data_IF_544822293123
#
_entry.id   IF_544822293123
#
_cell.length_a   1.000
_cell.length_b   1.000
_cell.length_c   1.000
_cell.angle_alpha   90.00
_cell.angle_beta   90.00
_cell.angle_gamma   90.00
#
_symmetry.space_group_name_H-M   'P 1'
#
loop_
_entity.id
_entity.type
_entity.pdbx_description
1 polymer ?
#
# COMPACT_ATOMS: atom_id res chain seq x y z
N UNK A 1 -32.54 8.12 43.09
CA UNK A 1 -32.22 9.32 42.17
C UNK A 1 -30.92 8.49 41.75
N UNK A 2 -29.72 8.54 42.74
CA UNK A 2 -28.80 8.13 42.21
C UNK A 2 -28.04 7.53 41.41
N UNK A 3 -29.12 5.92 41.37
CA UNK A 3 -28.42 4.89 40.26
C UNK A 3 -28.91 4.93 38.95
N UNK A 4 -30.02 6.18 38.88
CA UNK A 4 -30.81 6.72 37.87
C UNK A 4 -29.70 7.10 37.13
N UNK A 5 -29.52 8.34 37.64
CA UNK A 5 -28.55 9.36 37.23
C UNK A 5 -27.39 8.66 36.57
N UNK A 6 -26.26 7.29 37.24
CA UNK A 6 -25.80 6.61 36.87
C UNK A 6 -26.10 6.10 35.57
N UNK A 7 -27.18 5.17 35.40
CA UNK A 7 -27.73 5.12 34.43
C UNK A 7 -27.95 5.36 33.35
N UNK A 8 -27.96 7.11 33.26
CA UNK A 8 -28.81 7.67 32.49
C UNK A 8 -26.81 8.06 31.81
N UNK A 9 -25.94 8.59 32.76
CA UNK A 9 -24.43 8.99 31.90
C UNK A 9 -23.88 7.39 31.74
N UNK A 10 -23.86 6.36 32.10
CA UNK A 10 -23.45 5.32 31.39
C UNK A 10 -23.81 5.08 29.91
N UNK A 11 -25.52 5.02 30.00
CA UNK A 11 -26.25 5.00 28.33
C UNK A 11 -25.77 6.26 27.55
N UNK A 12 -25.26 7.44 28.05
CA UNK A 12 -25.32 8.60 27.17
C UNK A 12 -23.53 8.39 26.83
N UNK A 13 -22.46 7.63 26.97
CA UNK A 13 -21.36 7.16 26.89
C UNK A 13 -21.15 6.48 26.02
N UNK A 14 -22.06 5.06 26.24
CA UNK A 14 -21.96 4.04 25.39
C UNK A 14 -22.66 4.86 24.01
N UNK A 15 -23.65 5.32 23.91
CA UNK A 15 -24.29 6.13 23.14
C UNK A 15 -23.48 6.87 22.02
N UNK A 16 -22.72 7.86 22.88
CA UNK A 16 -21.51 8.99 22.37
C UNK A 16 -20.39 8.04 21.77
N UNK A 17 -19.94 6.65 22.48
CA UNK A 17 -18.98 6.07 21.72
C UNK A 17 -19.57 5.02 20.32
N UNK A 18 -20.83 4.64 20.27
CA UNK A 18 -21.36 3.94 19.31
C UNK A 18 -21.85 4.81 18.48
N UNK A 19 -21.93 6.66 18.46
CA UNK A 19 -21.99 7.31 17.38
C UNK A 19 -20.35 7.45 16.49
N UNK A 20 -19.49 7.54 17.21
CA UNK A 20 -18.60 7.99 17.18
C UNK A 20 -17.67 6.76 16.48
N UNK A 21 -17.99 5.23 16.92
CA UNK A 21 -17.92 4.21 15.98
C UNK A 21 -18.54 4.35 14.31
N UNK A 22 -19.80 4.40 14.29
CA UNK A 22 -20.43 5.14 13.16
C UNK A 22 -20.03 6.23 12.25
N UNK A 23 -19.21 6.98 12.77
CA UNK A 23 -18.41 8.07 11.93
C UNK A 23 -17.65 8.10 11.45
N UNK A 24 -16.35 6.88 12.05
CA UNK A 24 -15.23 6.42 11.68
C UNK A 24 -16.00 5.34 10.52
N UNK A 25 -16.82 4.49 11.01
CA UNK A 25 -16.81 3.51 9.78
C UNK A 25 -17.44 4.12 8.38
N UNK A 26 -18.06 5.28 8.92
CA UNK A 26 -18.67 6.09 7.53
C UNK A 26 -17.27 6.87 6.52
N UNK A 27 -16.75 7.16 7.49
CA UNK A 27 -15.60 7.48 6.77
C UNK A 27 -14.47 6.83 6.11
N UNK A 28 -14.53 6.33 6.88
CA UNK A 28 -13.51 4.50 6.31
C UNK A 28 -14.60 4.38 4.52
N UNK A 29 -15.55 4.09 4.89
CA UNK A 29 -16.58 3.70 3.79
C UNK A 29 -16.01 4.65 2.86
N UNK A 30 -16.26 5.88 2.53
CA UNK A 30 -16.28 7.09 1.58
C UNK A 30 -15.19 6.82 1.23
N UNK A 31 -13.57 7.10 1.80
CA UNK A 31 -12.45 6.73 1.61
C UNK A 31 -12.35 5.62 0.74
N UNK A 32 -12.86 4.33 0.95
CA UNK A 32 -13.02 3.31 0.25
C UNK A 32 -13.67 3.09 -1.05
N UNK A 33 -14.56 4.49 -1.07
CA UNK A 33 -15.11 4.63 -2.66
C UNK A 33 -14.31 5.49 -3.40
N UNK A 34 -13.99 6.47 -2.48
CA UNK A 34 -12.75 7.48 -3.19
C UNK A 34 -11.59 6.93 -4.11
N UNK A 35 -10.57 5.84 -3.59
CA UNK A 35 -10.14 5.42 -3.98
C UNK A 35 -10.63 4.08 -5.11
N UNK A 36 -11.68 3.45 -4.84
CA UNK A 36 -11.68 2.34 -5.69
C UNK A 36 -12.56 3.46 -7.08
N UNK A 37 -13.25 4.36 -7.00
CA UNK A 37 -13.54 4.89 -8.03
C UNK A 37 -12.63 6.06 -8.97
N UNK A 38 -11.39 5.40 -8.75
CA UNK A 38 -10.20 6.31 -9.18
C UNK A 38 -10.12 5.88 -10.45
N UNK A 39 -9.47 6.71 -11.83
CA UNK A 39 -9.36 5.74 -12.95
C UNK A 39 -7.67 4.67 -12.75
N UNK A 40 -7.80 3.75 -13.18
CA UNK A 40 -6.75 2.50 -13.16
C UNK A 40 -4.90 3.30 -13.37
N UNK A 41 -4.86 3.87 -12.39
CA UNK A 41 -3.77 4.65 -11.77
C UNK A 41 -3.51 4.58 -10.37
N UNK A 42 -1.94 4.88 -10.21
CA UNK A 42 -2.12 5.46 -8.37
C UNK A 42 -2.76 6.29 -8.21
N UNK A 43 -3.02 6.50 -6.98
CA UNK A 43 -3.84 7.21 -6.06
C UNK A 43 -3.00 7.76 -6.19
N UNK A 44 -3.64 9.77 -6.39
CA UNK A 44 -2.70 11.02 -6.22
C UNK A 44 -1.56 11.55 -5.05
N UNK A 45 -1.79 10.94 -3.69
CA UNK A 45 -1.44 11.12 -2.83
C UNK A 45 0.07 9.82 -2.60
N UNK A 46 -0.31 8.58 -3.26
CA UNK A 46 0.80 7.69 -3.29
C UNK A 46 1.63 8.14 -4.30
N UNK A 47 1.14 8.71 -5.59
CA UNK A 47 1.54 8.71 -6.98
C UNK A 47 3.06 10.12 -6.55
N UNK A 48 2.72 11.17 -5.25
CA UNK A 48 3.16 12.02 -4.99
C UNK A 48 4.30 11.56 -4.30
N UNK A 49 3.87 10.76 -3.03
CA UNK A 49 4.99 10.40 -2.17
C UNK A 49 6.14 9.36 -2.95
N UNK A 50 5.86 8.87 -4.22
CA UNK A 50 6.60 8.12 -4.75
C UNK A 50 7.54 8.86 -5.55
N UNK A 51 7.23 10.21 -6.52
CA UNK A 51 7.76 10.69 -6.21
C UNK A 51 8.54 11.73 -5.88
N UNK A 52 8.53 11.80 -4.55
CA UNK A 52 9.43 12.58 -3.48
C UNK A 52 10.53 11.65 -2.75
N UNK A 53 9.75 10.17 -3.09
CA UNK A 53 11.24 8.91 -3.14
C UNK A 53 12.22 9.04 -3.52
N UNK A 54 11.79 9.07 -5.17
CA UNK A 54 12.74 8.99 -6.32
C UNK A 54 13.72 9.84 -5.81
N UNK A 55 13.10 11.67 -5.54
CA UNK A 55 13.86 12.77 -5.33
C UNK A 55 14.46 12.58 -4.26
N UNK A 56 14.41 12.04 -3.28
CA UNK A 56 15.28 12.05 -1.96
C UNK A 56 16.01 11.27 -1.93
N UNK A 57 16.04 9.81 -2.93
CA UNK A 57 17.02 8.88 -2.39
C UNK A 57 18.15 9.06 -3.63
N UNK A 58 17.88 10.01 -4.77
CA UNK A 58 18.59 10.84 -5.74
C UNK A 58 19.59 12.15 -5.07
N UNK A 59 19.08 12.28 -4.48
CA UNK A 59 19.75 13.36 -3.22
C UNK A 59 20.72 12.48 -2.54
N UNK A 60 21.11 11.68 -2.26
CA UNK A 60 21.83 10.73 -1.45
C UNK A 60 22.75 9.88 -2.53
N UNK A 61 22.27 9.94 -3.35
CA UNK A 61 23.14 8.95 -4.47
C UNK A 61 22.74 7.90 -5.11
N UNK A 62 21.32 7.62 -4.75
CA UNK A 62 20.55 5.87 -4.89
C UNK A 62 19.57 6.42 -6.27
N UNK A 63 20.20 5.47 -7.15
CA UNK A 63 19.27 5.74 -8.54
C UNK A 63 17.49 4.77 -8.11
N UNK A 64 16.12 5.32 -7.96
CA UNK A 64 15.35 4.48 -7.48
C UNK A 64 14.57 3.79 -8.91
N UNK A 65 14.23 2.66 -9.50
CA UNK A 65 13.33 2.60 -10.80
C UNK A 65 12.03 2.03 -10.19
N UNK A 66 11.03 2.74 -10.53
CA UNK A 66 9.54 1.81 -9.98
C UNK A 66 9.54 0.50 -10.75
N UNK A 67 9.17 -0.63 -10.56
CA UNK A 67 8.78 -1.49 -11.18
C UNK A 67 7.62 -1.73 -11.97
N UNK A 68 7.03 -1.93 -10.30
CA UNK A 68 5.26 -1.85 -11.27
C UNK A 68 4.44 -0.53 -9.87
N UNK A 69 3.65 -0.29 -9.98
CA UNK A 69 2.54 0.78 -9.80
C UNK A 69 1.30 -0.10 -9.40
N UNK A 70 0.38 0.86 -10.42
CA UNK A 70 -0.92 0.20 -10.32
C UNK A 70 -0.85 -1.02 -11.21
N UNK A 71 -1.72 -1.91 -10.43
CA UNK A 71 -1.60 -3.11 -11.46
C UNK A 71 -2.86 -3.79 -11.80
N UNK A 72 -3.51 -4.02 -13.12
CA UNK A 72 -4.93 -4.19 -13.20
C UNK A 72 -5.06 -5.79 -12.38
N UNK A 73 -6.67 -6.05 -12.47
CA UNK A 73 -7.19 -7.38 -11.98
C UNK A 73 -6.56 -8.60 -12.73
N UNK A 74 -7.00 -8.38 -13.97
CA UNK A 74 -6.25 -9.18 -15.32
C UNK A 74 -5.08 -9.37 -15.06
N UNK A 75 -3.66 -8.34 -15.31
CA UNK A 75 -2.88 -8.50 -14.90
C UNK A 75 -2.07 -9.13 -13.56
N UNK A 76 -3.29 -8.74 -12.42
CA UNK A 76 -2.66 -9.59 -11.30
C UNK A 76 -3.53 -11.08 -11.82
N UNK A 77 -4.43 -11.37 -11.99
CA UNK A 77 -4.54 -12.75 -12.42
C UNK A 77 -3.79 -14.01 -13.27
N UNK A 78 -2.97 -13.23 -14.32
CA UNK A 78 -2.01 -13.53 -15.02
C UNK A 78 -0.31 -13.75 -14.29
N UNK A 79 -0.15 -12.78 -13.34
CA UNK A 79 0.63 -13.27 -12.12
C UNK A 79 0.42 -14.17 -11.41
N UNK A 80 -0.95 -14.73 -11.15
CA UNK A 80 -1.13 -15.45 -9.44
C UNK A 80 -0.73 -17.03 -10.70
N UNK A 81 -1.31 -17.21 -12.06
CA UNK A 81 -1.67 -18.20 -12.55
C UNK A 81 -0.04 -18.55 -12.47
N UNK A 82 0.70 -17.94 -13.07
CA UNK A 82 2.40 -18.22 -12.97
C UNK A 82 2.85 -19.18 -11.78
N UNK A 83 3.79 -20.17 -12.45
CA UNK A 83 4.13 -21.33 -11.31
C UNK A 83 3.20 -22.05 -10.75
N UNK A 84 1.61 -21.76 -10.90
CA UNK A 84 0.89 -22.87 -11.13
C UNK A 84 -0.14 -23.47 -12.22
N UNK A 85 -0.73 -22.50 -12.83
CA UNK A 85 -1.17 -22.95 -13.65
C UNK A 85 -0.53 -22.73 -14.97
N UNK A 86 0.38 -22.24 -15.54
CA UNK A 86 1.23 -21.70 -16.54
C UNK A 86 2.94 -22.08 -15.71
N UNK A 87 3.66 -22.07 -16.45
CA UNK A 87 5.29 -22.17 -16.64
C UNK A 87 5.78 -20.57 -15.89
N UNK A 88 6.74 -20.95 -14.59
CA UNK A 88 7.62 -19.54 -14.26
C UNK A 88 7.74 -20.10 -12.96
N UNK A 89 8.43 -19.19 -11.88
CA UNK A 89 8.58 -19.11 -10.94
C UNK A 89 6.77 -18.20 -10.29
N UNK A 90 6.94 -18.52 -8.71
CA UNK A 90 5.30 -18.21 -8.40
C UNK A 90 6.28 -16.59 -7.62
N UNK A 91 5.59 -15.57 -8.53
CA UNK A 91 6.12 -13.90 -7.64
C UNK A 91 5.04 -13.02 -7.27
N UNK A 92 3.45 -13.92 -6.95
CA UNK A 92 2.50 -13.37 -5.85
C UNK A 92 2.06 -14.48 -5.58
N UNK A 93 1.06 -14.59 -4.27
CA UNK A 93 0.42 -15.23 -3.75
C UNK A 93 -1.34 -14.74 -3.81
N UNK A 94 -1.23 -13.46 -3.96
CA UNK A 94 -2.54 -12.63 -4.28
C UNK A 94 -2.98 -12.73 -5.45
N UNK A 95 -4.83 -13.25 -5.14
CA UNK A 95 -5.45 -13.13 -6.79
C UNK A 95 -5.77 -12.09 -6.79
N UNK A 96 -6.57 -11.40 -8.00
CA UNK A 96 -7.17 -10.07 -8.21
C UNK A 96 -7.85 -9.54 -7.44
N UNK A 97 -7.69 -8.26 -6.84
CA UNK A 97 -8.56 -7.62 -6.02
C UNK A 97 -7.86 -8.02 -4.41
N UNK A 98 -6.77 -8.59 -4.23
CA UNK A 98 -5.88 -9.30 -2.73
C UNK A 98 -4.83 -8.40 -2.62
N UNK A 99 -4.25 -7.23 -3.43
CA UNK A 99 -3.45 -6.45 -3.84
C UNK A 99 -3.52 -5.33 -3.63
N UNK A 100 -3.24 -4.47 -3.02
CA UNK A 100 -2.81 -3.03 -3.43
C UNK A 100 -2.46 -2.51 -3.95
N UNK A 101 -1.75 -3.01 -5.13
CA UNK A 101 -1.36 -2.54 -6.41
C UNK A 101 -2.70 -2.42 -7.22
N UNK A 102 -3.63 -3.54 -7.00
CA UNK A 102 -5.32 -3.40 -7.58
C UNK A 102 -5.95 -1.91 -7.63
N UNK A 103 -5.01 -1.36 -6.17
CA UNK A 103 -6.10 -0.03 -5.64
C UNK A 103 -5.02 1.06 -6.23
N UNK A 104 -4.59 0.88 -7.04
CA UNK A 104 -3.38 1.85 -6.94
C UNK A 104 -2.73 2.55 -5.64
N UNK A 105 -2.27 1.60 -4.21
CA UNK A 105 -2.40 2.07 -3.65
C UNK A 105 -0.79 1.68 -3.10
N UNK A 106 0.21 0.69 -3.99
CA UNK A 106 1.55 -0.07 -3.65
C UNK A 106 2.69 0.71 -4.73
N UNK A 107 3.39 0.34 -4.83
CA UNK A 107 4.80 0.25 -5.72
C UNK A 107 5.59 -0.38 -5.57
N UNK A 108 5.85 -1.00 -6.47
CA UNK A 108 7.19 -2.06 -6.29
C UNK A 108 8.24 -0.82 -6.50
N UNK A 109 9.48 -1.10 -6.61
CA UNK A 109 11.03 -0.14 -6.38
C UNK A 109 12.26 -1.05 -6.44
N UNK A 110 13.46 -0.85 -7.35
CA UNK A 110 14.83 -1.38 -7.51
C UNK A 110 15.85 -0.22 -7.40
N UNK A 111 16.71 -1.01 -7.59
CA UNK A 111 17.76 0.16 -7.62
C UNK A 111 18.73 -0.76 -8.52
N UNK A 112 18.62 1.02 -9.77
CA UNK A 112 19.78 0.62 -10.69
C UNK A 112 21.04 1.19 -10.23
N UNK A 113 22.16 1.00 -10.63
CA UNK A 113 23.65 0.95 -10.66
C UNK A 113 23.98 1.94 -11.98
N UNK A 114 25.16 2.46 -11.32
CA UNK A 114 25.52 3.95 -12.44
C UNK A 114 25.93 3.36 -14.02
N UNK A 115 25.56 1.80 -14.15
CA UNK A 115 25.84 1.20 -15.33
C UNK A 115 24.46 0.91 -16.38
N UNK A 116 23.40 1.30 -15.50
CA UNK A 116 21.94 1.25 -16.18
C UNK A 116 21.41 -0.26 -15.64
N UNK A 117 22.43 -1.31 -14.98
CA UNK A 117 21.85 -2.32 -14.39
C UNK A 117 20.84 -2.87 -13.61
N UNK A 118 19.63 -3.03 -13.09
CA UNK A 118 18.83 -3.44 -12.16
C UNK A 118 19.59 -4.61 -11.06
N UNK A 119 19.70 -4.16 -9.78
CA UNK A 119 20.50 -4.57 -8.83
C UNK A 119 19.02 -5.04 -7.80
N UNK A 120 19.29 -6.77 -8.20
CA UNK A 120 18.21 -7.20 -6.97
C UNK A 120 19.08 -7.63 -5.64
N UNK A 121 20.19 -7.46 -5.44
CA UNK A 121 20.80 -8.17 -3.98
C UNK A 121 20.59 -6.93 -3.26
N UNK A 122 19.89 -7.16 -1.75
CA UNK A 122 19.40 -6.40 -1.02
C UNK A 122 20.45 -5.89 0.23
N UNK A 123 21.86 -6.81 -0.04
CA UNK A 123 23.70 -6.36 0.22
C UNK A 123 24.00 -5.47 -0.25
N UNK A 124 23.49 -4.67 -0.90
CA UNK A 124 24.42 -3.76 -2.36
C UNK A 124 24.39 -2.67 -1.48
N UNK A 125 25.44 -2.12 -1.25
CA UNK A 125 25.85 -0.68 -0.93
C UNK A 125 26.69 -0.29 -2.15
N UNK A 126 25.86 0.48 -2.97
CA UNK A 126 26.81 1.12 -4.48
C UNK A 126 27.39 2.53 -4.02
N UNK A 127 26.18 3.14 -3.19
CA UNK A 127 27.34 4.36 -2.48
C UNK A 127 28.41 4.44 -1.71
N UNK A 128 28.70 3.48 -1.29
CA UNK A 128 29.73 3.59 -0.54
C UNK A 128 29.57 4.00 1.23
N UNK A 129 27.69 3.94 1.54
CA UNK A 129 27.58 4.41 2.67
C UNK A 129 28.17 3.72 3.88
N UNK A 130 28.41 2.37 3.79
CA UNK A 130 28.54 1.75 4.96
C UNK A 130 26.82 0.87 5.47
N UNK A 131 26.03 1.07 4.61
CA UNK A 131 24.27 0.28 4.81
C UNK A 131 24.12 -0.08 3.12
N UNK A 132 23.45 -0.64 3.21
CA UNK A 132 22.67 -1.15 2.01
C UNK A 132 21.43 -0.62 1.49
N UNK A 133 22.08 0.24 0.22
CA UNK A 133 21.21 1.25 -0.58
C UNK A 133 19.52 1.01 -0.19
N UNK A 134 19.12 -0.56 -0.61
CA UNK A 134 17.50 -1.17 -0.66
C UNK A 134 17.05 -0.32 0.97
N UNK A 135 18.19 -0.55 1.99
CA UNK A 135 17.08 -0.37 3.60
C UNK A 135 17.32 1.13 3.60
N UNK A 136 18.10 2.02 2.78
CA UNK A 136 17.97 3.23 2.76
C UNK A 136 17.03 3.93 2.01
N UNK A 137 16.96 3.21 1.41
CA UNK A 137 15.40 4.07 -0.13
C UNK A 137 14.14 3.55 0.97
N UNK A 138 14.13 1.94 1.84
CA UNK A 138 12.75 1.76 2.42
C UNK A 138 12.70 2.61 3.42
N UNK A 139 13.99 2.63 4.17
CA UNK A 139 13.64 4.06 5.41
C UNK A 139 12.89 5.57 4.97
N UNK A 140 13.57 6.20 3.53
CA UNK A 140 13.08 7.14 3.01
C UNK A 140 11.36 6.88 3.13
N UNK A 141 11.09 5.46 2.49
CA UNK A 141 9.70 5.51 2.12
C UNK A 141 9.16 5.16 3.14
N UNK A 142 9.52 4.89 4.52
CA UNK A 142 9.12 4.83 6.18
C UNK A 142 8.48 6.39 6.43
N UNK A 143 9.34 7.54 6.42
CA UNK A 143 9.68 8.79 6.58
C UNK A 143 8.66 9.38 6.10
N UNK A 144 7.92 9.05 4.36
CA UNK A 144 6.83 9.70 3.61
C UNK A 144 5.50 8.74 3.96
N UNK A 145 5.84 7.59 4.90
CA UNK A 145 4.52 7.02 5.61
C UNK A 145 3.66 5.91 4.72
N UNK A 146 4.85 5.43 3.81
CA UNK A 146 4.69 4.08 3.35
C UNK A 146 4.85 3.19 4.23
N UNK A 147 4.10 1.72 4.45
CA UNK A 147 4.80 0.59 4.63
C UNK A 147 5.12 -0.78 4.07
N UNK A 148 6.71 -1.20 4.58
CA UNK A 148 7.78 -1.60 3.89
C UNK A 148 7.47 -2.93 3.74
N UNK A 149 7.39 -3.80 2.56
CA UNK A 149 7.35 -5.33 2.26
C UNK A 149 8.67 -5.93 2.95
N UNK A 150 9.66 -5.07 3.23
CA UNK A 150 10.68 -6.23 3.89
C UNK A 150 10.59 -6.71 5.04
N UNK A 151 9.21 -5.83 6.05
CA UNK A 151 9.06 -6.80 7.29
C UNK A 151 8.38 -8.27 7.23
N UNK A 152 8.30 -8.33 5.70
CA UNK A 152 6.99 -9.49 5.38
C UNK A 152 7.91 -10.43 4.18
N UNK A 153 8.96 -9.98 4.12
CA UNK A 153 9.95 -10.31 3.39
C UNK A 153 9.28 -10.16 1.74
N UNK A 154 8.42 -8.71 1.63
CA UNK A 154 8.49 -8.54 0.21
C UNK A 154 9.58 -7.30 -0.11
N UNK A 155 11.03 -7.42 -0.32
CA UNK A 155 11.18 -6.06 -0.32
C UNK A 155 10.93 -5.03 -1.41
N UNK A 156 10.69 -5.16 -2.93
CA UNK A 156 10.19 -3.99 -3.78
C UNK A 156 9.46 -3.28 -3.02
N UNK A 157 8.46 -3.88 -2.55
CA UNK A 157 6.81 -3.80 -2.17
C UNK A 157 6.79 -2.25 -0.90
N UNK A 158 6.33 -0.82 -1.15
CA UNK A 158 6.09 0.16 -0.59
C UNK A 158 4.58 0.16 -1.07
N UNK A 159 3.52 -0.04 0.55
CA UNK A 159 2.29 0.59 0.30
C UNK A 159 1.85 1.36 1.43
N UNK A 160 0.49 2.33 0.84
CA UNK A 160 -0.30 2.99 1.85
C UNK A 160 -1.70 3.00 1.74
N UNK A 161 -1.84 2.02 2.54
CA UNK A 161 -3.47 1.49 3.08
C UNK A 161 -4.12 2.52 3.27
N UNK A 162 -3.82 3.66 3.54
CA UNK A 162 -4.65 4.50 4.47
C UNK A 162 -5.76 4.23 5.74
N UNK A 163 -5.41 2.65 6.44
CA UNK A 163 -6.42 2.41 7.14
C UNK A 163 -7.26 1.11 6.52
N UNK A 164 -7.25 1.16 5.34
CA UNK A 164 -8.37 0.26 4.46
C UNK A 164 -7.91 -1.00 4.18
N UNK A 165 -8.51 -1.74 4.93
CA UNK A 165 -8.39 -3.46 4.42
C UNK A 165 -8.70 -3.55 2.67
N UNK A 166 -8.10 -5.12 2.49
CA UNK A 166 -8.37 -5.48 1.43
C UNK A 166 -10.32 -5.67 1.11
N UNK A 167 -10.58 -6.50 2.50
CA UNK A 167 -12.08 -6.78 2.55
C UNK A 167 -13.06 -5.29 2.34
N UNK A 168 -12.97 -4.45 2.92
CA UNK A 168 -13.41 -2.94 2.77
C UNK A 168 -13.02 -2.46 1.46
N UNK A 169 -11.95 -2.46 0.43
CA UNK A 169 -12.08 -1.97 -0.87
C UNK A 169 -12.77 -3.14 -1.87
N UNK A 170 -12.80 -4.48 -1.35
CA UNK A 170 -13.03 -5.01 -2.64
C UNK A 170 -15.00 -5.05 -2.26
N UNK A 171 -15.37 -4.81 -1.50
CA UNK A 171 -16.97 -4.71 -0.61
C UNK A 171 -17.16 -3.27 -1.65
N UNK A 172 -16.59 -1.97 -1.09
CA UNK A 172 -16.53 -0.94 -2.02
C UNK A 172 -16.41 -0.89 -3.48
N UNK A 173 -15.38 -1.68 -3.69
CA UNK A 173 -16.00 -1.92 -5.72
C UNK A 173 -17.19 -2.76 -6.29
N UNK A 174 -17.53 -3.69 -5.44
CA UNK A 174 -18.42 -4.38 -5.67
C UNK A 174 -19.91 -3.45 -5.33
N UNK A 175 -19.72 -2.85 -4.37
CA UNK A 175 -20.68 -1.30 -4.37
C UNK A 175 -21.31 -0.83 -5.84
N UNK A 176 -20.03 -0.15 -6.14
CA UNK A 176 -20.12 0.66 -7.46
C UNK A 176 -20.18 -0.10 -8.51
N UNK A 177 -20.12 -1.60 -8.77
CA UNK A 177 -20.24 -2.13 -9.85
C UNK A 177 -22.01 -2.54 -9.99
N UNK A 178 -22.78 -2.28 -8.63
CA UNK A 178 -24.21 -2.57 -8.36
C UNK A 178 -25.04 -1.53 -8.54
N UNK A 179 -24.19 -0.09 -8.58
CA UNK A 179 -25.10 0.90 -9.17
C UNK A 179 -25.80 1.12 -10.52
#
# INVERSE_FOLDING_TARGET
MKNIFFLICFLAVLSTIFLFDLEENREQQAMAEDVVSADEELHPYVKKQKDELIERAEAIGINVVITEGYRSHERQDDLYAQGRAESGDIVTNAEAGESYHNYGLAIDFAIENGDGEIIWDIEYDGTESGEPDWLEVAEIGEELGFEWGGHWNDYPHLQMDFGLSIEELQEAEQQLENE
#
